data_IF_870547597242
#
_entry.id   IF_870547597242
#
_cell.length_a   1.000
_cell.length_b   1.000
_cell.length_c   1.000
_cell.angle_alpha   90.00
_cell.angle_beta   90.00
_cell.angle_gamma   90.00
#
_symmetry.space_group_name_H-M   'P 1'
#
loop_
_entity.id
_entity.type
_entity.pdbx_description
1 polymer ?
#
# COMPACT_ATOMS: atom_id res chain seq x y z
N UNK A 1 4.92 -8.23 3.78
CA UNK A 1 5.66 -7.35 2.86
C UNK A 1 4.88 -7.43 1.87
N UNK A 2 4.73 -6.23 1.51
CA UNK A 2 3.61 -5.91 0.22
C UNK A 2 4.26 -5.01 -0.82
N UNK A 3 4.20 -4.93 -1.70
CA UNK A 3 4.20 -3.60 -3.05
C UNK A 3 3.67 -2.88 -2.86
N UNK A 4 3.83 -1.48 -3.09
CA UNK A 4 2.78 -0.22 -2.53
C UNK A 4 3.32 0.41 -4.01
N UNK A 5 2.83 1.06 -4.92
CA UNK A 5 3.14 1.60 -6.00
C UNK A 5 2.59 3.31 -5.63
N UNK A 6 1.80 3.15 -4.39
CA UNK A 6 1.26 4.31 -3.46
C UNK A 6 2.40 4.74 -2.67
N UNK A 7 3.19 4.27 -2.50
CA UNK A 7 4.36 4.88 -1.71
C UNK A 7 5.45 5.62 -2.04
N UNK A 8 6.23 7.22 -2.26
CA UNK A 8 7.45 7.09 -2.93
C UNK A 8 8.39 6.66 -1.81
N UNK A 9 8.34 6.55 -0.13
CA UNK A 9 9.03 5.81 0.48
C UNK A 9 8.62 4.10 0.63
N UNK A 10 9.64 3.54 0.98
CA UNK A 10 9.23 2.19 2.05
C UNK A 10 9.20 2.44 3.47
N UNK A 11 7.98 1.53 3.77
CA UNK A 11 7.86 1.62 5.12
C UNK A 11 7.83 0.39 5.89
N UNK A 12 8.20 0.47 7.12
CA UNK A 12 8.47 -0.56 7.50
C UNK A 12 7.47 -0.86 9.12
N UNK A 13 7.70 -1.85 9.71
CA UNK A 13 6.82 -2.12 10.93
C UNK A 13 8.27 -1.69 12.04
N UNK A 14 7.72 -1.54 13.42
CA UNK A 14 8.77 -1.42 14.33
C UNK A 14 9.50 -2.60 15.01
N UNK A 15 8.63 -3.85 14.90
CA UNK A 15 9.32 -5.13 15.02
C UNK A 15 10.52 -5.64 13.83
N UNK A 16 10.51 -5.34 12.80
CA UNK A 16 11.45 -5.44 11.63
C UNK A 16 13.18 -4.47 12.12
N UNK A 17 12.79 -3.57 13.21
CA UNK A 17 14.01 -3.01 12.91
C UNK A 17 14.52 -3.07 14.39
N UNK A 18 15.83 -3.42 14.54
CA UNK A 18 16.92 -3.71 15.63
C UNK A 18 17.01 -2.23 16.21
N UNK A 19 16.95 -1.37 15.85
CA UNK A 19 17.40 0.17 16.62
C UNK A 19 16.54 0.06 18.42
N UNK A 20 17.37 0.64 19.02
CA UNK A 20 16.57 1.16 20.33
C UNK A 20 15.80 2.10 20.96
N UNK A 21 16.16 2.94 19.03
CA UNK A 21 15.61 4.55 19.71
C UNK A 21 14.83 5.01 18.24
N UNK A 22 14.11 5.02 18.14
CA UNK A 22 13.74 5.41 16.86
C UNK A 22 13.20 7.80 17.06
N UNK A 23 14.10 8.19 15.51
CA UNK A 23 13.69 9.48 15.96
C UNK A 23 11.95 9.77 15.77
N UNK A 24 11.62 10.47 16.63
CA UNK A 24 9.69 10.94 16.09
C UNK A 24 10.31 12.08 14.60
N UNK A 25 9.20 11.75 13.88
CA UNK A 25 9.02 12.50 12.55
C UNK A 25 7.84 13.64 12.99
N UNK A 26 8.26 14.40 12.48
CA UNK A 26 6.78 15.32 11.94
C UNK A 26 5.59 14.96 11.24
N UNK A 27 5.94 14.13 10.30
CA UNK A 27 5.21 13.41 8.89
C UNK A 27 4.59 11.91 9.88
N UNK A 28 3.10 11.78 9.21
CA UNK A 28 2.29 10.91 9.06
C UNK A 28 1.81 9.90 8.26
N UNK A 29 1.29 8.88 8.29
CA UNK A 29 0.75 8.26 7.28
C UNK A 29 -0.22 7.71 7.29
N UNK A 30 -1.10 8.14 6.87
CA UNK A 30 -2.75 8.31 6.05
C UNK A 30 -3.27 7.87 5.38
N UNK A 31 -4.00 6.65 5.11
CA UNK A 31 -4.50 5.77 4.83
C UNK A 31 -5.92 6.00 4.39
N UNK A 32 -6.25 5.49 3.34
CA UNK A 32 -7.85 5.91 2.62
C UNK A 32 -9.06 6.12 3.51
N UNK A 33 -8.88 5.07 4.27
CA UNK A 33 -9.76 5.11 5.34
C UNK A 33 -10.13 5.74 6.57
N UNK A 34 -9.06 6.94 6.28
CA UNK A 34 -8.94 8.15 7.68
C UNK A 34 -7.69 7.35 8.47
N UNK A 35 -8.07 6.85 8.67
CA UNK A 35 -6.76 6.28 9.59
C UNK A 35 -5.38 6.71 9.75
N UNK A 36 -4.75 7.66 10.05
CA UNK A 36 -3.83 8.11 10.21
C UNK A 36 -2.39 7.57 11.36
N UNK A 37 -1.49 7.29 11.20
CA UNK A 37 -0.39 6.52 12.11
C UNK A 37 0.90 7.59 11.95
N UNK A 38 1.27 8.06 12.92
CA UNK A 38 2.56 9.03 13.18
C UNK A 38 3.84 8.13 12.74
N UNK A 39 4.85 8.77 12.26
CA UNK A 39 5.88 8.17 11.28
C UNK A 39 7.30 8.03 12.71
N UNK A 40 8.16 7.41 12.68
CA UNK A 40 9.42 7.62 13.39
C UNK A 40 10.61 7.19 12.27
N UNK A 41 11.47 7.95 12.57
CA UNK A 41 12.75 7.52 11.58
C UNK A 41 13.04 9.38 10.53
N UNK A 42 13.51 9.23 9.48
CA UNK A 42 13.58 8.21 8.35
C UNK A 42 15.32 7.44 9.55
N UNK A 43 15.13 6.30 9.31
CA UNK A 43 16.63 5.35 9.67
C UNK A 43 16.98 4.51 8.42
N UNK A 44 18.26 3.94 8.63
CA UNK A 44 19.27 3.19 7.78
C UNK A 44 18.28 1.58 7.75
N UNK A 45 17.99 0.88 6.50
CA UNK A 45 17.59 -0.26 7.08
C UNK A 45 18.07 -0.90 6.00
N UNK A 46 18.76 -2.00 5.94
CA UNK A 46 18.94 -3.48 4.96
C UNK A 46 17.61 -4.04 4.86
N UNK A 47 17.76 -3.95 3.36
CA UNK A 47 16.17 -4.46 2.84
C UNK A 47 16.98 -5.60 1.75
N UNK A 48 16.63 -7.58 2.39
CA UNK A 48 16.67 -8.26 1.37
C UNK A 48 15.56 -8.87 0.83
N UNK A 49 15.77 -9.03 -0.55
CA UNK A 49 14.93 -9.67 -1.34
C UNK A 49 15.05 -10.36 -2.52
N UNK A 50 14.85 -11.49 -2.92
CA UNK A 50 15.36 -12.31 -3.91
C UNK A 50 16.86 -13.03 -3.78
N UNK A 51 17.76 -12.79 -2.73
CA UNK A 51 18.78 -12.55 -1.94
C UNK A 51 19.98 -11.60 -3.07
N UNK A 52 18.94 -10.37 -3.11
CA UNK A 52 19.47 -8.98 -3.56
C UNK A 52 19.41 -8.82 -2.17
N UNK A 53 20.42 -7.41 -1.72
CA UNK A 53 20.10 -5.99 -0.70
C UNK A 53 20.09 -4.78 -1.29
N UNK A 54 19.73 -4.34 -0.31
CA UNK A 54 19.98 -2.26 -0.29
C UNK A 54 19.36 -2.29 0.93
N UNK A 55 20.30 -1.04 1.23
CA UNK A 55 20.63 -0.36 2.21
C UNK A 55 19.53 1.41 1.71
N UNK A 56 18.85 1.64 2.75
CA UNK A 56 17.90 2.58 2.31
C UNK A 56 17.13 3.30 3.67
N UNK A 57 17.29 4.17 3.64
CA UNK A 57 16.64 5.64 4.57
C UNK A 57 14.80 5.40 4.58
N UNK A 58 14.39 4.28 5.70
CA UNK A 58 13.35 4.09 5.74
C UNK A 58 12.22 4.64 7.03
N UNK A 59 11.44 5.43 6.65
CA UNK A 59 10.17 5.39 7.39
C UNK A 59 9.93 3.76 8.44
N UNK A 60 9.49 4.19 9.55
CA UNK A 60 8.99 3.01 10.18
C UNK A 60 7.47 3.74 11.08
N UNK A 61 6.67 2.86 11.06
CA UNK A 61 5.03 2.82 11.23
C UNK A 61 4.66 2.20 11.64
N UNK A 62 3.26 2.24 12.27
CA UNK A 62 2.59 0.95 12.78
C UNK A 62 1.60 0.51 11.76
N UNK A 63 2.08 -0.46 11.46
CA UNK A 63 1.28 -0.90 9.74
C UNK A 63 0.55 -2.67 9.98
N UNK A 64 -0.12 -2.94 9.38
CA UNK A 64 -0.36 -4.44 9.08
C UNK A 64 1.25 -5.26 8.82
N UNK A 65 1.03 -5.35 7.45
CA UNK A 65 2.59 -5.61 6.91
C UNK A 65 3.69 -5.40 7.71
N UNK A 66 4.71 -6.10 7.75
CA UNK A 66 5.76 -5.93 7.67
C UNK A 66 6.54 -5.10 7.36
N UNK A 67 6.20 -4.59 6.10
CA UNK A 67 7.41 -4.09 5.08
C UNK A 67 6.63 -3.37 4.11
N UNK A 68 6.16 -2.34 3.83
CA UNK A 68 5.69 -2.14 2.65
C UNK A 68 6.70 -1.36 1.95
N UNK A 69 6.87 -1.96 0.34
CA UNK A 69 7.78 -1.61 -0.19
C UNK A 69 7.18 -0.35 -1.51
N UNK A 70 8.16 0.67 -1.32
CA UNK A 70 7.75 1.95 -1.92
C UNK A 70 8.51 1.74 -3.32
N UNK A 71 8.56 3.28 -4.11
CA UNK A 71 8.70 3.46 -5.24
C UNK A 71 10.44 3.42 -5.39
N UNK A 72 11.01 4.26 -3.83
CA UNK A 72 12.67 4.31 -3.86
C UNK A 72 13.09 2.53 -3.39
N UNK A 73 12.57 1.81 -3.43
CA UNK A 73 13.49 0.20 -3.28
C UNK A 73 13.26 -0.31 -4.87
N UNK A 74 11.59 -0.26 -5.22
CA UNK A 74 11.69 -0.64 -6.57
C UNK A 74 12.23 -0.08 -7.25
N UNK A 75 12.82 1.17 -7.19
CA UNK A 75 13.71 2.11 -8.68
C UNK A 75 15.22 1.57 -8.34
N UNK A 76 15.91 1.77 -6.52
CA UNK A 76 16.82 1.17 -6.33
C UNK A 76 17.21 -0.13 -7.09
N UNK A 77 16.56 -1.29 -6.57
CA UNK A 77 16.51 -2.57 -7.01
C UNK A 77 16.74 -2.94 -8.69
N UNK A 78 15.78 -1.93 -9.70
CA UNK A 78 16.11 -2.32 -10.88
C UNK A 78 14.42 -2.97 -11.21
N UNK A 79 13.40 -3.23 -10.03
CA UNK A 79 12.26 -3.91 -9.81
C UNK A 79 11.31 -4.25 -11.58
N UNK A 80 11.19 -5.17 -11.70
CA UNK A 80 9.77 -5.07 -12.72
C UNK A 80 8.68 -5.89 -12.45
N UNK A 81 7.32 -5.54 -12.64
CA UNK A 81 6.13 -5.61 -11.64
C UNK A 81 5.52 -6.52 -13.34
N UNK A 82 5.27 -7.87 -13.14
CA UNK A 82 4.14 -8.17 -14.06
C UNK A 82 2.92 -8.91 -13.25
N UNK A 83 1.85 -8.16 -13.62
CA UNK A 83 0.93 -8.10 -12.88
C UNK A 83 -0.05 -9.07 -13.78
N UNK A 84 0.09 -9.74 -14.96
CA UNK A 84 -0.67 -10.97 -15.57
C UNK A 84 0.25 -12.42 -15.02
N UNK A 85 1.28 -11.88 -14.60
CA UNK A 85 2.29 -13.66 -13.88
C UNK A 85 2.06 -13.66 -12.76
N UNK A 86 1.56 -12.41 -12.07
CA UNK A 86 1.49 -12.32 -10.68
C UNK A 86 2.97 -12.35 -10.31
N UNK A 87 4.08 -11.61 -10.84
CA UNK A 87 5.78 -12.14 -10.75
C UNK A 87 6.04 -10.36 -10.27
N UNK A 88 6.98 -9.96 -9.40
CA UNK A 88 8.33 -9.16 -9.30
C UNK A 88 9.63 -10.08 -9.60
N UNK A 89 9.99 -9.12 -10.79
CA UNK A 89 11.81 -9.36 -11.00
C UNK A 89 12.77 -8.41 -10.26
N UNK A 90 13.34 -8.85 -9.22
CA UNK A 90 14.46 -8.62 -9.04
C UNK A 90 15.36 -8.56 -9.30
N UNK A 91 16.59 -7.90 -10.35
CA UNK A 91 18.09 -7.87 -10.49
C UNK A 91 18.04 -9.60 -11.18
N UNK A 92 17.07 -10.04 -12.17
CA UNK A 92 17.29 -11.22 -12.99
C UNK A 92 16.10 -12.37 -12.33
N UNK A 93 16.30 -12.15 -10.81
CA UNK A 93 14.73 -12.89 -9.91
C UNK A 93 14.07 -12.58 -9.86
N UNK A 94 12.90 -14.19 -10.42
CA UNK A 94 11.32 -13.49 -10.23
C UNK A 94 11.28 -14.55 -8.77
N UNK A 95 10.37 -13.49 -8.28
CA UNK A 95 9.70 -13.65 -6.82
C UNK A 95 8.21 -13.31 -7.50
N UNK A 96 7.51 -15.13 -7.08
CA UNK A 96 5.92 -14.94 -7.07
C UNK A 96 5.33 -14.45 -5.80
N UNK A 97 4.23 -13.77 -6.64
CA UNK A 97 3.54 -12.86 -5.68
C UNK A 97 2.31 -13.50 -5.13
N UNK A 98 2.35 -13.23 -3.80
CA UNK A 98 1.14 -14.31 -3.87
C UNK A 98 -0.21 -13.25 -3.87
N UNK A 99 -1.42 -14.06 -4.97
CA UNK A 99 -2.82 -13.58 -5.29
C UNK A 99 -3.51 -13.47 -4.37
N UNK A 100 -3.72 -12.33 -3.47
CA UNK A 100 -5.19 -12.49 -3.23
C UNK A 100 -6.01 -13.03 -3.92
N UNK A 101 -6.67 -14.18 -3.32
CA UNK A 101 -8.07 -14.68 -3.89
C UNK A 101 -9.23 -13.81 -3.31
N UNK A 102 -9.00 -12.48 -3.47
CA UNK A 102 -10.28 -11.78 -3.05
C UNK A 102 -11.64 -12.76 -4.19
N UNK A 103 -12.28 -13.00 -3.75
CA UNK A 103 -13.74 -13.23 -4.29
C UNK A 103 -14.32 -11.67 -4.80
N UNK A 104 -14.20 -11.40 -6.20
CA UNK A 104 -15.28 -10.19 -6.39
C UNK A 104 -16.31 -10.21 -6.15
N UNK A 105 -16.48 -8.95 -5.92
CA UNK A 105 -18.06 -9.19 -5.59
C UNK A 105 -18.79 -7.92 -5.90
N UNK A 106 -20.08 -7.51 -6.64
CA UNK A 106 -20.28 -6.14 -7.14
C UNK A 106 -21.05 -5.64 -5.57
N UNK A 107 -20.45 -4.21 -5.69
CA UNK A 107 -21.11 -3.82 -4.32
C UNK A 107 -21.90 -2.61 -4.82
N UNK A 108 -23.26 -2.06 -4.10
CA UNK A 108 -23.79 -0.94 -4.63
C UNK A 108 -23.89 0.19 -3.35
N UNK A 109 -23.86 1.79 -4.06
CA UNK A 109 -23.89 2.57 -3.56
C UNK A 109 -24.71 3.23 -2.30
N UNK A 110 -24.59 3.26 -1.52
CA UNK A 110 -26.28 3.75 -0.50
C UNK A 110 -26.60 5.80 -1.45
N UNK A 111 -25.37 6.04 -1.60
CA UNK A 111 -25.94 7.19 -2.34
C UNK A 111 -25.14 7.95 -2.93
N UNK A 112 -25.63 8.92 -3.73
CA UNK A 112 -25.16 9.29 -5.04
C UNK A 112 -24.26 10.46 -4.77
N UNK A 113 -22.71 10.03 -4.67
CA UNK A 113 -21.78 11.03 -4.96
C UNK A 113 -20.77 11.18 -5.78
N UNK A 114 -20.15 12.61 -6.01
CA UNK A 114 -19.35 12.97 -6.78
C UNK A 114 -18.42 12.72 -6.14
N UNK A 115 -17.06 11.53 -6.99
CA UNK A 115 -15.73 11.26 -6.28
C UNK A 115 -15.08 12.02 -7.59
N UNK A 116 -13.50 13.09 -7.10
CA UNK A 116 -12.96 13.98 -8.00
C UNK A 116 -12.28 13.18 -8.88
N UNK A 117 -11.44 13.35 -10.26
CA UNK A 117 -10.46 12.29 -10.59
C UNK A 117 -9.28 12.58 -9.57
N UNK A 118 -8.51 11.71 -9.36
CA UNK A 118 -7.54 11.20 -9.00
C UNK A 118 -7.45 11.21 -7.18
N UNK A 119 -9.07 11.04 -6.92
CA UNK A 119 -9.08 10.89 -5.80
C UNK A 119 -9.77 9.74 -5.19
N UNK A 120 -9.64 9.01 -3.92
CA UNK A 120 -9.85 8.38 -3.56
C UNK A 120 -11.41 8.35 -2.38
N UNK A 121 -12.00 7.79 -2.27
CA UNK A 121 -12.81 8.27 -1.42
C UNK A 121 -14.03 6.79 -0.15
N UNK A 122 -14.17 7.06 0.79
CA UNK A 122 -14.49 6.00 1.25
C UNK A 122 -16.30 6.10 1.51
N UNK A 123 -17.39 5.21 0.95
CA UNK A 123 -18.59 5.39 0.97
C UNK A 123 -19.23 4.11 0.98
N UNK A 124 -20.39 4.60 1.97
CA UNK A 124 -21.56 3.59 2.46
C UNK A 124 -21.71 2.65 1.44
N UNK A 125 -22.12 1.41 1.29
CA UNK A 125 -22.33 0.52 0.38
C UNK A 125 -22.69 -0.95 0.99
N UNK A 126 -23.29 -1.29 -0.18
CA UNK A 126 -23.77 -2.26 0.03
C UNK A 126 -23.63 -3.76 -0.92
N UNK A 127 -23.38 -4.76 -0.33
CA UNK A 127 -22.45 -5.89 -0.82
C UNK A 127 -24.30 -6.90 -0.77
N UNK A 128 -24.22 -7.34 -2.64
CA UNK A 128 -26.01 -7.88 -2.70
C UNK A 128 -25.86 -9.04 -1.89
N UNK A 129 -26.64 -8.81 -1.31
CA UNK A 129 -27.19 -10.45 -0.35
C UNK A 129 -26.90 -10.39 1.59
N UNK A 130 -25.78 -9.64 1.85
CA UNK A 130 -25.18 -9.34 2.72
C UNK A 130 -25.15 -8.02 4.04
N UNK A 131 -26.43 -8.16 4.89
CA UNK A 131 -26.65 -7.23 5.88
C UNK A 131 -25.50 -7.33 7.13
N UNK A 132 -25.37 -6.33 7.76
CA UNK A 132 -26.09 -4.64 7.47
C UNK A 132 -24.77 -4.11 6.35
N UNK A 133 -25.16 -3.08 5.90
CA UNK A 133 -24.26 -1.85 4.93
C UNK A 133 -22.58 -1.83 5.56
N UNK A 134 -21.37 -1.99 4.23
CA UNK A 134 -20.68 -1.71 4.84
C UNK A 134 -19.81 -0.74 4.17
N UNK A 135 -18.38 -0.40 4.79
CA UNK A 135 -17.42 0.52 4.18
C UNK A 135 -16.66 0.05 2.53
N UNK A 136 -16.99 0.55 1.76
CA UNK A 136 -16.43 0.45 0.16
C UNK A 136 -15.43 1.97 0.19
N UNK A 137 -14.36 1.34 -0.26
CA UNK A 137 -13.43 2.18 -1.00
C UNK A 137 -13.64 2.28 -2.63
N UNK A 138 -13.76 3.26 -3.17
CA UNK A 138 -13.76 3.56 -4.57
C UNK A 138 -12.64 4.97 -5.14
N UNK A 139 -12.16 4.44 -6.30
CA UNK A 139 -11.15 5.23 -7.01
C UNK A 139 -11.92 5.23 -8.40
N UNK A 140 -12.15 6.54 -8.98
CA UNK A 140 -12.55 6.98 -10.52
C UNK A 140 -11.92 6.92 -11.55
N UNK A 141 -11.62 6.26 -12.17
CA UNK A 141 -10.53 5.99 -13.12
C UNK A 141 -9.91 7.64 -13.48
N UNK A 142 -9.01 7.66 -14.41
CA UNK A 142 -8.00 8.68 -14.39
C UNK A 142 -8.49 9.88 -15.11
N UNK A 143 -9.83 9.65 -15.97
CA UNK A 143 -9.98 11.17 -17.17
C UNK A 143 -11.17 11.55 -17.10
N UNK A 144 -11.99 10.88 -16.14
CA UNK A 144 -13.03 11.92 -15.80
C UNK A 144 -13.93 11.60 -14.51
N UNK A 145 -14.39 12.92 -13.59
CA UNK A 145 -15.25 12.36 -12.72
C UNK A 145 -16.31 11.34 -12.69
N UNK A 146 -16.15 10.46 -11.78
CA UNK A 146 -17.42 9.65 -11.98
C UNK A 146 -18.38 9.86 -11.29
N UNK A 147 -20.37 9.95 -11.52
CA UNK A 147 -21.04 10.09 -10.75
C UNK A 147 -21.62 8.57 -10.39
N UNK A 148 -21.51 8.26 -8.93
CA UNK A 148 -21.87 7.02 -8.50
C UNK A 148 -22.93 7.32 -7.57
#
# INVERSE_FOLDING_TARGET
MAVDLGLEQTIVRPDVVQECYLPESSEWLCCVTGHCTGLWGPVDVQIQLAGAEVVLLVYVAEIEDQCLLGLDFLTSMGCSLDLRAMQLEVRGKVVPMGRCTSRSAAMKALRATVIPPRSEMMLPCQLEGFKPPGLGVVEPNWTDGVDI
#
